data_IF_030326573846
#
_entry.id   IF_030326573846
#
_cell.length_a   1.000
_cell.length_b   1.000
_cell.length_c   1.000
_cell.angle_alpha   90.00
_cell.angle_beta   90.00
_cell.angle_gamma   90.00
#
_symmetry.space_group_name_H-M   'P 1'
#
loop_
_entity.id
_entity.type
_entity.pdbx_description
1 polymer ?
#
# COMPACT_ATOMS: atom_id res chain seq x y z
N UNK A 1 -3.16 -1.53 3.76
CA UNK A 1 -1.82 -1.10 3.58
C UNK A 1 -2.03 -0.20 2.54
N UNK A 2 -1.54 0.95 2.33
CA UNK A 2 -1.95 1.99 0.58
C UNK A 2 -0.35 2.44 0.39
N UNK A 3 0.03 2.04 -0.80
CA UNK A 3 0.80 2.45 -1.86
C UNK A 3 1.21 3.58 -2.71
N UNK A 4 1.50 4.12 -2.74
CA UNK A 4 1.73 6.20 -3.38
C UNK A 4 2.81 6.15 -4.41
N UNK A 5 2.97 6.30 -5.36
CA UNK A 5 3.97 7.17 -5.53
C UNK A 5 4.02 8.50 -5.44
N UNK A 6 4.96 9.48 -5.11
CA UNK A 6 5.30 10.48 -4.78
C UNK A 6 5.11 11.39 -5.72
N UNK A 7 4.86 11.30 -7.34
CA UNK A 7 4.85 12.11 -8.13
C UNK A 7 3.84 11.87 -9.43
N UNK A 8 2.65 10.24 -8.31
CA UNK A 8 1.67 9.66 -9.15
C UNK A 8 0.43 11.59 -9.10
N UNK A 9 0.69 11.80 -10.53
CA UNK A 9 -0.37 13.09 -11.34
C UNK A 9 -1.45 12.07 -11.41
N UNK A 10 -2.14 11.37 -11.93
CA UNK A 10 -3.49 10.94 -12.32
C UNK A 10 -4.08 10.56 -11.00
N UNK A 11 -3.42 10.00 -10.07
CA UNK A 11 -3.86 9.89 -8.70
C UNK A 11 -3.41 10.92 -7.56
N UNK A 12 -3.67 12.54 -7.08
CA UNK A 12 -2.50 12.91 -6.24
C UNK A 12 -2.80 12.24 -4.74
N UNK A 13 -1.28 12.50 -4.04
CA UNK A 13 -1.32 12.26 -2.73
C UNK A 13 -2.23 12.19 -1.84
N UNK A 14 -2.59 13.42 -1.57
CA UNK A 14 -3.72 13.96 -1.54
C UNK A 14 -4.60 13.25 -0.75
N UNK A 15 -5.34 12.38 -2.10
CA UNK A 15 -6.15 11.39 -2.04
C UNK A 15 -6.28 9.99 -1.31
N UNK A 16 -4.72 9.67 -1.41
CA UNK A 16 -3.90 8.50 -0.47
C UNK A 16 -3.78 8.38 1.32
N UNK A 17 -3.38 10.18 1.29
CA UNK A 17 -3.54 10.94 2.79
C UNK A 17 -4.87 11.09 3.11
N UNK A 18 -5.63 11.63 2.88
CA UNK A 18 -7.26 11.42 2.91
C UNK A 18 -7.59 10.27 3.61
N UNK A 19 -7.33 9.55 2.90
CA UNK A 19 -8.05 8.04 2.96
C UNK A 19 -7.17 6.80 3.85
N UNK A 20 -6.18 7.24 4.15
CA UNK A 20 -5.06 6.95 5.20
C UNK A 20 -5.96 7.80 6.62
N UNK A 21 -6.67 8.75 6.64
CA UNK A 21 -6.52 9.24 8.05
C UNK A 21 -8.17 8.67 8.45
N UNK A 22 -9.24 9.00 7.20
CA UNK A 22 -10.50 8.34 7.24
C UNK A 22 -10.29 6.44 7.71
N UNK A 23 -9.00 5.58 7.40
CA UNK A 23 -9.11 4.35 7.30
C UNK A 23 -7.90 3.87 8.78
N UNK A 24 -8.98 3.52 9.95
CA UNK A 24 -7.74 2.61 11.03
C UNK A 24 -7.33 1.95 10.65
N UNK A 25 -5.89 1.43 11.64
CA UNK A 25 -5.34 0.59 11.07
C UNK A 25 -4.65 0.57 9.86
N UNK A 26 -5.31 1.47 8.98
CA UNK A 26 -4.27 1.36 7.63
C UNK A 26 -2.86 1.90 7.42
N UNK A 27 -1.96 2.06 6.46
CA UNK A 27 -0.70 1.97 6.88
C UNK A 27 -0.03 2.64 5.35
N UNK A 28 0.26 3.90 5.24
CA UNK A 28 0.46 4.50 4.23
C UNK A 28 2.05 4.79 3.47
N UNK A 29 2.23 3.82 2.64
CA UNK A 29 3.73 4.07 2.41
C UNK A 29 4.24 4.67 0.84
N UNK A 30 4.91 5.99 0.62
CA UNK A 30 4.69 6.80 -0.41
C UNK A 30 6.69 6.52 -0.86
N UNK A 31 6.63 6.37 -1.74
CA UNK A 31 7.65 5.75 -2.94
C UNK A 31 8.20 6.87 -3.35
N UNK A 32 9.33 7.53 -2.96
CA UNK A 32 9.72 8.63 -3.66
C UNK A 32 10.39 8.75 -4.76
N UNK A 33 11.28 7.95 -5.09
CA UNK A 33 11.12 7.93 -6.85
C UNK A 33 9.92 7.16 -7.68
N UNK A 34 8.87 7.32 -7.51
CA UNK A 34 7.75 6.55 -8.33
C UNK A 34 6.41 7.61 -8.55
N UNK A 35 5.80 7.23 -10.04
CA UNK A 35 4.12 8.25 -10.41
C UNK A 35 3.34 6.60 -9.97
N UNK A 36 2.63 7.05 -11.04
CA UNK A 36 1.22 6.00 -11.30
C UNK A 36 1.02 5.04 -11.37
N UNK A 37 2.33 4.42 -11.76
CA UNK A 37 2.26 3.07 -12.37
C UNK A 37 3.06 1.91 -11.58
N UNK A 38 1.94 0.87 -11.18
CA UNK A 38 2.42 -0.17 -10.60
C UNK A 38 3.63 -0.72 -10.88
N UNK A 39 4.00 -1.19 -11.90
CA UNK A 39 5.03 -1.40 -12.25
C UNK A 39 6.41 -0.49 -12.31
N UNK A 40 6.39 0.50 -12.04
CA UNK A 40 7.58 1.34 -11.15
C UNK A 40 8.19 0.44 -10.11
N UNK A 41 9.53 0.27 -10.41
CA UNK A 41 10.40 -0.85 -9.36
C UNK A 41 10.24 -0.68 -8.19
N UNK A 42 10.07 0.31 -7.26
CA UNK A 42 10.17 0.87 -5.94
C UNK A 42 8.63 1.10 -5.28
N UNK A 43 7.40 0.91 -6.70
CA UNK A 43 5.77 0.31 -6.48
C UNK A 43 5.73 -1.10 -6.50
N UNK A 44 6.20 -1.88 -7.26
CA UNK A 44 6.25 -3.21 -7.95
C UNK A 44 7.20 -4.17 -6.42
N UNK A 45 7.82 -3.69 -6.30
CA UNK A 45 8.84 -4.21 -4.71
C UNK A 45 8.34 -3.87 -3.53
N UNK A 46 7.19 -2.86 -3.53
CA UNK A 46 6.26 -2.54 -2.75
C UNK A 46 5.33 -3.60 -2.12
N UNK A 47 4.55 -3.49 -3.34
CA UNK A 47 3.24 -4.48 -3.39
C UNK A 47 3.66 -5.61 -2.73
N UNK A 48 4.74 -6.56 -4.15
CA UNK A 48 5.28 -7.73 -3.34
C UNK A 48 5.12 -8.37 -1.70
N UNK A 49 6.59 -7.10 -1.22
CA UNK A 49 6.12 -7.00 0.48
C UNK A 49 4.77 -6.88 1.02
N UNK A 50 3.85 -6.13 0.63
CA UNK A 50 2.78 -6.15 0.77
C UNK A 50 1.93 -7.43 0.72
N UNK A 51 1.75 -8.02 -0.24
CA UNK A 51 1.13 -9.07 -0.33
C UNK A 51 1.80 -10.42 0.32
N UNK A 52 2.79 -10.47 0.49
CA UNK A 52 4.09 -11.31 1.63
C UNK A 52 3.29 -11.37 3.11
N UNK A 53 3.25 -9.74 2.98
CA UNK A 53 3.32 -9.26 4.98
C UNK A 53 1.59 -9.96 4.83
N UNK A 54 0.72 -9.46 4.15
CA UNK A 54 -0.71 -10.12 4.32
C UNK A 54 -0.99 -11.34 4.06
N UNK A 55 -0.45 -12.22 3.42
CA UNK A 55 -0.21 -13.85 3.54
C UNK A 55 0.17 -14.48 4.61
N UNK A 56 1.15 -13.65 5.23
CA UNK A 56 1.53 -14.23 6.71
C UNK A 56 0.39 -14.13 7.48
N UNK A 57 0.56 -12.98 7.63
CA UNK A 57 -1.23 -12.47 8.86
C UNK A 57 -2.02 -13.22 8.74
N UNK A 58 -2.51 -14.26 7.20
CA UNK A 58 -3.79 -14.05 6.73
C UNK A 58 -3.30 -15.70 7.39
N UNK A 59 -2.61 -16.73 7.20
CA UNK A 59 -2.34 -17.75 7.41
C UNK A 59 -1.89 -17.81 8.93
N UNK A 60 -1.52 -16.95 9.41
CA UNK A 60 -1.10 -17.09 11.24
C UNK A 60 -2.58 -17.22 11.63
N UNK A 61 -3.46 -16.22 11.02
CA UNK A 61 -5.01 -16.09 11.49
C UNK A 61 -5.47 -17.41 12.38
N UNK A 62 -6.36 -17.44 13.40
CA UNK A 62 -6.74 -18.81 13.72
C UNK A 62 -8.15 -18.80 12.82
N UNK A 63 -8.86 -19.98 11.96
CA UNK A 63 -9.89 -20.06 11.14
C UNK A 63 -11.12 -19.53 11.51
N UNK A 64 -11.54 -19.12 12.62
CA UNK A 64 -12.65 -18.18 13.36
C UNK A 64 -12.64 -16.53 13.60
N UNK A 65 -11.67 -16.31 12.89
CA UNK A 65 -10.76 -14.82 12.64
C UNK A 65 -10.65 -14.55 11.04
N UNK A 66 -11.03 -15.66 10.29
CA UNK A 66 -10.65 -15.15 8.36
C UNK A 66 -11.99 -15.15 7.94
#
# INVERSE_FOLDING_TARGET
>A
MIIHGRYDVICPLDNAWELHQAWPNSELQVIRDAGHAASEPGITDALVRAASKMAQRLLDLPLEEA
#
